data_IF_663407875577
#
_entry.id   IF_663407875577
#
_cell.length_a   1.000
_cell.length_b   1.000
_cell.length_c   1.000
_cell.angle_alpha   90.00
_cell.angle_beta   90.00
_cell.angle_gamma   90.00
#
_symmetry.space_group_name_H-M   'P 1'
#
loop_
_entity.id
_entity.type
_entity.pdbx_description
1 polymer ?
#
# COMPACT_ATOMS: atom_id res chain seq x y z
N UNK A 1 -29.04 -13.72 -6.53
CA UNK A 1 -28.85 -12.60 -5.22
C UNK A 1 -29.38 -12.57 -4.04
N UNK A 2 -30.90 -12.70 -4.07
CA UNK A 2 -31.67 -13.30 -2.82
C UNK A 2 -30.75 -14.27 -2.05
N UNK A 3 -30.80 -15.60 -2.89
CA UNK A 3 -30.21 -16.69 -2.06
C UNK A 3 -28.88 -16.25 -1.25
N UNK A 4 -28.14 -15.86 -1.85
CA UNK A 4 -26.39 -14.87 -1.19
C UNK A 4 -27.22 -14.12 0.05
N UNK A 5 -27.69 -13.53 0.11
CA UNK A 5 -28.23 -11.85 1.34
C UNK A 5 -28.76 -13.33 2.45
N UNK A 6 -29.70 -14.14 2.02
CA UNK A 6 -30.40 -15.08 3.20
C UNK A 6 -29.30 -15.62 3.67
N UNK A 7 -28.34 -16.18 2.90
CA UNK A 7 -27.36 -17.39 3.58
C UNK A 7 -26.73 -16.41 4.58
N UNK A 8 -26.30 -15.28 4.10
CA UNK A 8 -25.24 -13.66 5.08
C UNK A 8 -26.39 -13.44 6.48
N UNK A 9 -27.82 -13.16 6.22
CA UNK A 9 -28.27 -13.59 7.26
C UNK A 9 -28.57 -14.85 8.32
N UNK A 10 -28.25 -15.88 7.34
CA UNK A 10 -28.66 -17.06 8.20
C UNK A 10 -27.35 -17.51 8.84
N UNK A 11 -26.27 -16.99 8.54
CA UNK A 11 -25.02 -17.88 8.73
C UNK A 11 -23.81 -16.53 8.67
N UNK A 12 -24.43 -14.93 9.51
CA UNK A 12 -23.35 -14.09 9.29
C UNK A 12 -22.16 -14.08 9.97
N UNK A 13 -21.65 -15.50 10.79
CA UNK A 13 -20.59 -15.70 11.03
C UNK A 13 -19.42 -16.31 10.07
N UNK A 14 -20.43 -16.81 9.22
CA UNK A 14 -19.19 -17.96 8.06
C UNK A 14 -19.23 -16.58 7.19
N UNK A 15 -18.65 -17.38 5.91
CA UNK A 15 -17.97 -16.00 4.98
C UNK A 15 -18.35 -16.76 3.56
N UNK A 16 -17.83 -16.31 2.49
CA UNK A 16 -18.17 -16.46 1.07
C UNK A 16 -17.74 -17.73 0.33
N UNK A 17 -17.04 -18.77 1.16
CA UNK A 17 -16.41 -20.09 1.08
C UNK A 17 -16.99 -21.01 1.51
N UNK A 18 -17.53 -20.56 2.80
CA UNK A 18 -19.26 -22.03 3.69
C UNK A 18 -20.51 -21.48 2.36
N UNK A 19 -20.76 -19.88 2.00
CA UNK A 19 -22.12 -19.90 1.26
C UNK A 19 -21.54 -20.84 -0.12
N UNK A 20 -20.31 -20.87 -0.98
CA UNK A 20 -20.52 -21.35 -1.92
C UNK A 20 -20.23 -22.85 -1.97
N UNK A 21 -19.87 -23.19 -1.08
CA UNK A 21 -20.09 -24.37 -0.56
C UNK A 21 -21.98 -25.38 -0.85
N UNK A 22 -22.64 -24.78 0.17
CA UNK A 22 -24.17 -24.34 0.52
C UNK A 22 -24.39 -24.58 -0.56
N UNK A 23 -24.22 -23.08 -1.69
CA UNK A 23 -24.99 -23.00 -2.86
C UNK A 23 -24.95 -24.51 -3.69
N UNK A 24 -23.38 -25.00 -3.92
CA UNK A 24 -23.35 -25.99 -4.24
C UNK A 24 -23.97 -27.30 -4.14
N UNK A 25 -24.76 -27.91 -2.46
CA UNK A 25 -25.53 -28.92 -2.49
C UNK A 25 -26.99 -28.08 -3.10
N UNK A 26 -27.28 -26.87 -3.30
CA UNK A 26 -29.01 -26.64 -4.04
C UNK A 26 -28.25 -26.62 -5.67
N UNK A 27 -27.40 -27.71 -6.11
CA UNK A 27 -26.66 -27.55 -7.89
C UNK A 27 -27.02 -25.86 -8.08
N UNK A 28 -26.40 -24.79 -7.34
CA UNK A 28 -25.49 -23.39 -7.50
C UNK A 28 -24.52 -23.32 -7.62
N UNK A 29 -23.51 -23.47 -8.75
CA UNK A 29 -22.19 -23.02 -8.38
C UNK A 29 -21.97 -22.06 -9.01
N UNK A 30 -21.44 -21.50 -7.44
CA UNK A 30 -20.67 -20.00 -7.46
C UNK A 30 -19.66 -19.90 -6.58
N UNK A 31 -18.64 -19.18 -7.59
CA UNK A 31 -17.67 -18.98 -6.85
C UNK A 31 -17.43 -17.93 -5.65
N UNK A 32 -16.36 -18.53 -4.89
CA UNK A 32 -16.34 -17.41 -3.50
C UNK A 32 -15.97 -15.73 -3.79
N UNK A 33 -15.22 -15.62 -4.73
CA UNK A 33 -15.13 -14.42 -5.12
C UNK A 33 -16.16 -13.66 -5.96
N UNK A 34 -17.27 -14.08 -6.67
CA UNK A 34 -18.25 -14.10 -7.08
C UNK A 34 -19.33 -13.73 -6.16
N UNK A 35 -19.56 -14.83 -5.17
CA UNK A 35 -19.97 -14.53 -3.35
C UNK A 35 -19.73 -13.12 -3.22
N UNK A 36 -18.63 -13.07 -2.79
CA UNK A 36 -17.95 -11.79 -1.97
C UNK A 36 -17.87 -10.50 -2.71
N UNK A 37 -18.00 -10.41 -3.88
CA UNK A 37 -18.62 -9.26 -4.77
C UNK A 37 -20.06 -8.57 -4.43
N UNK A 38 -20.86 -9.85 -4.26
CA UNK A 38 -22.27 -9.82 -4.81
C UNK A 38 -22.55 -9.22 -3.07
N UNK A 39 -21.66 -9.99 -1.96
CA UNK A 39 -22.05 -9.39 -0.52
C UNK A 39 -21.56 -7.84 -0.46
N UNK A 40 -20.25 -7.81 -0.80
CA UNK A 40 -19.74 -6.29 -0.57
C UNK A 40 -20.75 -4.84 -1.13
N UNK A 41 -21.11 -5.39 -2.56
CA UNK A 41 -22.13 -4.94 -3.08
C UNK A 41 -23.33 -4.11 -2.03
N UNK A 42 -24.03 -5.53 -1.16
CA UNK A 42 -25.12 -5.53 -0.41
C UNK A 42 -24.44 -4.52 1.12
N UNK A 43 -22.98 -4.24 1.16
CA UNK A 43 -22.57 -3.76 2.77
C UNK A 43 -22.45 -4.68 3.56
N UNK A 44 -22.58 -6.46 3.34
CA UNK A 44 -21.80 -7.26 4.03
C UNK A 44 -20.91 -7.90 4.07
N UNK A 45 -19.95 -7.40 3.27
CA UNK A 45 -18.43 -8.11 2.58
C UNK A 45 -17.81 -8.75 3.84
N UNK A 46 -17.63 -7.79 4.71
CA UNK A 46 -16.69 -8.01 6.45
C UNK A 46 -18.34 -8.79 7.33
N UNK A 47 -17.64 -9.76 7.83
CA UNK A 47 -18.18 -10.46 9.57
C UNK A 47 -19.11 -9.14 10.22
N UNK A 48 -18.70 -8.56 10.33
CA UNK A 48 -18.38 -7.01 11.32
C UNK A 48 -19.78 -6.60 10.63
N UNK A 49 -19.95 -6.48 9.17
CA UNK A 49 -21.05 -5.85 8.83
C UNK A 49 -22.49 -7.00 8.41
N UNK A 50 -21.38 -8.14 8.64
CA UNK A 50 -22.98 -9.05 8.68
C UNK A 50 -23.59 -9.26 9.70
N UNK A 51 -23.09 -9.67 11.39
CA UNK A 51 -23.42 -9.72 12.25
C UNK A 51 -24.21 -8.09 12.85
N UNK A 52 -23.47 -6.90 12.02
CA UNK A 52 -24.44 -5.65 12.51
C UNK A 52 -25.89 -5.93 11.87
N UNK A 53 -26.08 -6.39 10.41
CA UNK A 53 -27.56 -6.55 10.14
C UNK A 53 -28.31 -7.35 10.89
N UNK A 54 -27.91 -8.45 11.52
CA UNK A 54 -28.48 -9.43 12.38
C UNK A 54 -28.97 -8.48 13.41
N UNK A 55 -28.63 -7.84 13.87
CA UNK A 55 -28.66 -6.83 14.83
C UNK A 55 -29.66 -5.89 15.01
N UNK A 56 -29.61 -5.27 13.69
CA UNK A 56 -30.62 -4.36 12.93
C UNK A 56 -31.69 -5.14 12.93
N UNK A 57 -31.84 -6.32 12.58
CA UNK A 57 -32.96 -7.13 12.06
C UNK A 57 -33.49 -7.58 13.32
N UNK A 58 -32.91 -7.99 14.68
CA UNK A 58 -33.47 -8.59 16.04
C UNK A 58 -33.36 -6.97 16.32
N UNK A 59 -32.96 -5.56 15.98
CA UNK A 59 -33.47 -4.39 17.21
C UNK A 59 -34.56 -3.86 16.32
N UNK A 60 -35.25 -4.44 15.55
CA UNK A 60 -36.47 -3.50 14.40
C UNK A 60 -37.79 -4.08 15.68
N UNK A 61 -37.54 -5.61 16.74
CA UNK A 61 -37.77 -5.84 17.46
C UNK A 61 -37.60 -5.26 18.95
N UNK A 62 -36.33 -4.72 19.22
CA UNK A 62 -35.59 -3.84 20.14
C UNK A 62 -35.38 -3.19 20.61
N UNK A 63 -34.82 -2.12 19.22
CA UNK A 63 -34.37 -0.76 19.15
C UNK A 63 -33.14 -0.32 19.50
N UNK A 64 -31.68 -0.83 19.53
CA UNK A 64 -31.03 -0.39 19.31
C UNK A 64 -29.61 -1.33 19.24
N UNK A 65 -28.59 -0.83 18.29
CA UNK A 65 -27.28 -1.49 18.26
C UNK A 65 -26.18 -0.95 19.41
N UNK A 66 -25.82 -2.01 20.19
CA UNK A 66 -24.70 -2.12 20.64
C UNK A 66 -23.57 -1.32 20.81
N UNK A 67 -23.17 -0.28 21.61
CA UNK A 67 -22.22 0.08 21.59
C UNK A 67 -21.07 -0.21 21.15
N UNK A 68 -20.91 -1.52 21.29
CA UNK A 68 -19.43 -2.02 20.79
C UNK A 68 -19.92 -2.31 19.23
N UNK A 69 -20.89 -2.87 18.95
CA UNK A 69 -20.89 -3.03 17.26
C UNK A 69 -21.43 -1.72 16.86
N UNK A 70 -21.29 -0.65 17.22
CA UNK A 70 -21.11 0.54 16.88
C UNK A 70 -19.74 0.97 16.53
N UNK A 71 -19.00 0.87 17.43
CA UNK A 71 -17.39 1.13 17.45
C UNK A 71 -16.87 -0.03 16.59
N UNK A 72 -17.23 -1.16 16.75
CA UNK A 72 -16.83 -2.16 15.66
C UNK A 72 -17.27 -1.37 14.05
N UNK A 73 -18.45 -1.13 13.80
CA UNK A 73 -18.41 -0.65 12.37
C UNK A 73 -17.43 0.73 11.90
N UNK A 74 -17.66 1.56 12.92
CA UNK A 74 -16.88 2.92 12.57
C UNK A 74 -15.55 2.14 12.69
N UNK A 75 -15.01 1.61 13.09
CA UNK A 75 -13.23 0.79 13.01
C UNK A 75 -13.62 0.34 11.55
N UNK A 76 -14.36 -0.66 11.08
CA UNK A 76 -14.32 -1.12 10.01
C UNK A 76 -14.50 -0.46 8.53
N UNK A 77 -15.65 0.84 8.67
CA UNK A 77 -15.90 2.18 8.08
C UNK A 77 -14.20 2.65 7.46
N UNK A 78 -13.56 2.49 8.58
CA UNK A 78 -12.29 3.27 8.79
C UNK A 78 -10.99 2.94 8.23
N UNK A 79 -11.18 1.42 8.37
CA UNK A 79 -9.88 0.85 7.57
C UNK A 79 -10.47 0.21 5.95
N UNK A 80 -11.59 0.53 5.81
CA UNK A 80 -11.90 0.60 4.37
C UNK A 80 -11.53 2.21 3.48
N UNK A 81 -11.13 3.24 4.33
CA UNK A 81 -10.44 4.45 3.50
C UNK A 81 -9.01 4.17 3.50
N UNK A 82 -9.54 3.58 1.96
CA UNK A 82 -7.97 3.69 0.97
C UNK A 82 -7.65 4.99 1.14
N UNK A 83 -6.28 5.67 1.06
CA UNK A 83 -5.54 6.79 0.51
C UNK A 83 -6.22 7.01 -0.27
N UNK A 84 -6.98 8.23 -0.78
CA UNK A 84 -7.03 8.49 -2.16
C UNK A 84 -6.06 9.58 -2.51
N UNK A 85 -5.32 9.23 -3.63
CA UNK A 85 -4.27 9.82 -4.23
C UNK A 85 -4.96 10.12 -5.81
N UNK A 86 -5.61 10.94 -6.37
CA UNK A 86 -6.33 11.63 -7.39
C UNK A 86 -4.75 11.84 -8.30
N UNK A 87 -3.35 12.50 -8.44
CA UNK A 87 -2.72 12.81 -9.21
C UNK A 87 -1.23 11.97 -8.35
N UNK A 88 -0.05 11.80 -9.47
CA UNK A 88 0.90 11.74 -9.04
C UNK A 88 1.70 12.98 -8.01
N UNK A 89 2.36 12.48 -7.18
CA UNK A 89 2.77 13.60 -6.37
C UNK A 89 1.99 14.03 -4.75
N UNK A 90 0.58 13.91 -4.85
CA UNK A 90 -0.56 13.99 -3.86
C UNK A 90 0.19 13.36 -2.37
N UNK A 91 0.56 12.23 -2.83
CA UNK A 91 1.19 11.26 -1.78
C UNK A 91 1.82 10.58 -2.29
N UNK A 92 3.45 10.68 -1.09
CA UNK A 92 4.35 9.54 -1.41
C UNK A 92 4.67 8.92 -0.45
N UNK A 93 4.55 7.70 -0.54
CA UNK A 93 4.99 7.21 1.00
C UNK A 93 6.33 6.60 1.06
N UNK A 94 7.50 6.69 1.90
CA UNK A 94 8.85 6.63 1.97
C UNK A 94 9.20 5.73 3.55
N UNK A 95 10.17 4.68 3.15
CA UNK A 95 10.27 3.60 4.40
C UNK A 95 11.96 3.19 3.89
N UNK A 96 12.70 3.03 4.93
CA UNK A 96 14.38 2.49 4.89
C UNK A 96 14.06 1.16 4.67
N UNK A 97 14.72 0.30 4.03
CA UNK A 97 14.65 -1.08 4.12
C UNK A 97 16.85 -1.54 4.57
N UNK A 98 16.47 -2.58 5.79
CA UNK A 98 17.99 -2.79 5.51
C UNK A 98 18.26 -3.83 4.86
N UNK A 99 19.12 -3.84 3.77
CA UNK A 99 19.41 -5.47 2.93
C UNK A 99 20.40 -5.75 4.17
N UNK A 100 21.41 -5.49 4.39
CA UNK A 100 22.24 -6.39 4.98
C UNK A 100 23.43 -5.97 5.47
N UNK A 101 25.19 -7.07 5.95
CA UNK A 101 26.15 -6.51 5.80
C UNK A 101 26.67 -7.82 4.92
N UNK A 102 27.33 -6.81 3.89
CA UNK A 102 28.00 -7.39 2.70
C UNK A 102 29.42 -7.18 3.22
N UNK A 103 30.17 -8.15 2.96
CA UNK A 103 31.98 -8.26 3.08
C UNK A 103 32.42 -7.02 2.06
N UNK A 104 33.25 -6.22 2.74
CA UNK A 104 33.64 -5.21 1.92
C UNK A 104 33.00 -3.95 1.96
N UNK A 105 32.02 -3.73 2.18
CA UNK A 105 30.60 -2.89 2.26
C UNK A 105 30.61 -2.37 3.61
N UNK A 106 30.13 -3.48 4.13
CA UNK A 106 29.61 -3.12 5.46
C UNK A 106 28.13 -3.46 5.89
N UNK A 107 27.52 -2.47 6.22
CA UNK A 107 25.79 -2.29 6.30
C UNK A 107 25.28 -1.52 5.63
N UNK A 108 24.54 -2.21 4.40
CA UNK A 108 23.90 -1.84 3.60
C UNK A 108 22.69 -1.67 3.54
N UNK A 109 22.32 0.24 3.64
CA UNK A 109 20.67 0.48 3.58
C UNK A 109 19.93 0.89 2.30
N UNK A 110 18.82 0.66 2.19
CA UNK A 110 18.03 1.04 0.76
C UNK A 110 16.96 1.73 1.39
N UNK A 111 16.98 3.57 1.14
CA UNK A 111 15.57 4.60 0.81
C UNK A 111 14.78 4.23 -0.06
N UNK A 112 13.53 3.96 0.12
CA UNK A 112 11.88 3.61 -1.57
C UNK A 112 11.05 4.45 -1.09
N UNK A 113 10.99 5.44 -2.19
CA UNK A 113 9.44 5.91 -1.96
C UNK A 113 8.47 5.60 -3.28
N UNK A 114 7.28 5.48 -2.76
CA UNK A 114 6.28 4.80 -3.90
C UNK A 114 5.17 6.00 -3.50
N UNK A 115 5.07 6.52 -4.61
CA UNK A 115 3.86 7.36 -5.30
C UNK A 115 2.22 6.75 -4.89
N UNK A 116 1.34 7.01 -4.55
CA UNK A 116 0.56 6.21 -4.11
C UNK A 116 -0.60 6.47 -4.85
N UNK A 117 -0.51 6.92 -6.18
CA UNK A 117 -1.45 7.40 -7.20
C UNK A 117 -0.85 6.41 -8.38
N UNK A 118 0.18 6.33 -8.73
CA UNK A 118 0.75 5.56 -9.83
C UNK A 118 1.20 4.40 -9.55
N UNK A 119 1.73 4.09 -8.32
CA UNK A 119 2.86 3.36 -7.79
C UNK A 119 4.15 3.35 -8.43
N UNK A 120 4.59 4.64 -8.64
CA UNK A 120 5.66 4.89 -9.47
C UNK A 120 6.61 4.79 -8.39
N UNK A 121 7.88 4.05 -8.40
CA UNK A 121 9.00 3.36 -7.73
C UNK A 121 10.16 4.52 -7.86
N UNK A 122 10.74 4.74 -6.02
CA UNK A 122 12.17 5.40 -6.46
C UNK A 122 13.14 5.07 -5.46
N UNK A 123 14.36 4.48 -5.10
CA UNK A 123 14.90 4.08 -4.40
C UNK A 123 15.93 4.38 -4.59
N UNK A 124 16.94 4.23 -3.52
CA UNK A 124 18.66 4.58 -3.20
C UNK A 124 19.21 3.89 -2.38
N UNK A 125 20.52 3.62 -2.82
CA UNK A 125 21.61 3.04 -1.59
C UNK A 125 21.98 4.01 -1.04
N UNK A 126 21.61 3.59 0.72
CA UNK A 126 22.30 5.14 1.83
C UNK A 126 23.46 4.63 2.09
N UNK A 127 24.23 5.79 2.01
CA UNK A 127 25.91 5.63 2.78
C UNK A 127 25.63 5.29 4.31
N UNK A 128 24.22 5.79 4.77
CA UNK A 128 24.00 5.35 6.45
C UNK A 128 22.83 5.89 6.80
N UNK A 129 22.14 5.30 7.42
CA UNK A 129 20.50 5.62 7.56
C UNK A 129 20.52 6.18 8.98
N UNK A 130 20.61 7.44 8.39
CA UNK A 130 19.88 8.57 9.30
C UNK A 130 19.61 9.74 8.30
N UNK A 131 19.00 11.02 9.50
CA UNK A 131 18.17 12.05 8.98
C UNK A 131 18.57 12.47 7.86
N UNK A 132 20.13 12.66 7.45
CA UNK A 132 20.92 13.99 6.94
C UNK A 132 20.83 13.19 5.44
N UNK A 133 21.01 11.62 5.58
CA UNK A 133 20.83 11.29 3.91
C UNK A 133 19.29 11.15 3.52
N UNK A 134 18.50 10.80 4.56
CA UNK A 134 17.24 10.91 4.03
C UNK A 134 16.36 12.02 3.76
N UNK A 135 17.27 12.98 4.40
CA UNK A 135 16.76 14.46 3.79
C UNK A 135 17.31 15.06 2.59
N UNK A 136 18.38 14.26 1.98
CA UNK A 136 19.22 15.09 0.86
C UNK A 136 18.17 13.64 -0.50
N UNK A 137 17.65 12.51 -0.20
CA UNK A 137 16.96 11.59 -0.98
C UNK A 137 15.38 12.43 -1.29
N UNK A 138 15.05 13.45 -0.23
CA UNK A 138 13.81 13.52 -0.71
C UNK A 138 14.18 15.05 -1.00
N UNK A 139 14.99 16.02 -0.94
CA UNK A 139 15.46 16.71 -2.07
C UNK A 139 15.61 16.34 -3.48
N UNK A 140 16.67 15.69 -3.17
CA UNK A 140 16.18 14.83 -4.96
C UNK A 140 15.32 14.33 -5.75
N UNK A 141 14.18 13.61 -4.83
CA UNK A 141 13.12 13.27 -4.87
C UNK A 141 12.25 13.97 -5.28
N UNK A 142 12.28 15.44 -4.49
CA UNK A 142 11.11 16.19 -4.87
C UNK A 142 11.72 17.05 -6.46
N UNK A 143 12.96 17.37 -6.85
CA UNK A 143 13.36 17.83 -7.96
C UNK A 143 12.98 17.19 -8.72
N UNK A 144 13.55 15.55 -9.11
CA UNK A 144 12.63 14.56 -9.96
C UNK A 144 10.96 15.11 -10.46
N UNK A 145 10.55 15.08 -9.38
CA UNK A 145 8.70 14.87 -9.39
C UNK A 145 8.71 16.50 -9.55
N UNK A 146 8.97 17.53 -9.48
CA UNK A 146 8.97 18.95 -10.37
C UNK A 146 9.45 19.22 -11.94
N UNK A 147 10.42 18.79 -11.94
CA UNK A 147 11.00 18.48 -13.30
C UNK A 147 10.02 17.71 -14.20
N UNK A 148 8.90 16.95 -13.24
CA UNK A 148 8.22 15.73 -14.05
C UNK A 148 6.99 16.56 -13.75
N UNK A 149 6.24 17.61 -13.90
CA UNK A 149 5.63 18.25 -13.28
C UNK A 149 4.60 17.80 -12.22
N UNK A 150 4.57 17.43 -11.71
CA UNK A 150 3.93 16.72 -10.43
C UNK A 150 4.93 16.85 -9.09
N UNK A 151 4.66 18.37 -8.48
CA UNK A 151 5.04 18.60 -7.42
C UNK A 151 4.48 17.76 -6.12
N UNK A 152 5.67 17.06 -5.34
CA UNK A 152 5.11 16.57 -4.04
C UNK A 152 4.47 17.63 -3.34
N UNK A 153 3.15 17.06 -2.69
CA UNK A 153 1.99 17.89 -1.77
C UNK A 153 2.19 17.01 -0.59
N UNK A 154 2.66 15.58 -0.13
CA UNK A 154 2.79 15.08 1.17
C UNK A 154 3.64 14.04 1.07
N UNK A 155 4.21 14.03 2.01
CA UNK A 155 5.26 12.52 2.24
C UNK A 155 4.40 12.13 3.17
N UNK A 156 4.28 10.42 3.55
CA UNK A 156 4.42 9.51 4.76
C UNK A 156 4.99 8.79 5.15
N UNK A 157 5.80 9.00 6.54
CA UNK A 157 6.50 7.64 6.98
C UNK A 157 6.06 7.08 8.31
N UNK A 158 6.63 6.32 8.65
CA UNK A 158 7.19 5.46 9.89
C UNK A 158 7.62 6.59 10.49
N UNK A 159 7.54 6.20 11.60
CA UNK A 159 8.39 7.41 12.97
C UNK A 159 9.70 7.38 13.32
N UNK A 160 10.87 6.64 12.75
CA UNK A 160 12.17 6.09 12.27
C UNK A 160 12.89 7.18 12.83
N UNK A 161 14.18 7.23 12.93
CA UNK A 161 15.05 8.40 13.10
C UNK A 161 15.32 9.21 12.09
N UNK A 162 15.56 8.75 11.47
CA UNK A 162 16.10 9.02 9.85
C UNK A 162 14.69 10.01 9.45
N UNK A 163 13.62 9.80 9.20
CA UNK A 163 12.85 10.69 9.29
C UNK A 163 12.19 11.85 10.38
N UNK A 164 13.41 12.21 11.54
CA UNK A 164 13.28 13.19 11.96
C UNK A 164 14.09 14.69 11.78
N UNK A 165 13.95 15.74 12.75
CA UNK A 165 14.86 16.54 12.26
C UNK A 165 15.93 17.18 10.70
N UNK A 166 16.76 16.58 10.36
CA UNK A 166 16.62 17.39 9.06
C UNK A 166 15.72 16.89 7.98
N UNK A 167 15.50 15.93 8.40
CA UNK A 167 14.10 15.31 7.56
C UNK A 167 12.98 16.33 7.89
N UNK A 168 13.05 16.83 8.80
CA UNK A 168 11.36 17.58 9.31
C UNK A 168 11.69 19.09 8.23
N UNK A 169 13.26 19.18 8.51
CA UNK A 169 13.55 20.68 8.25
C UNK A 169 13.27 20.68 6.64
N UNK A 170 14.06 19.55 5.92
CA UNK A 170 13.84 19.63 4.45
C UNK A 170 12.20 19.44 3.88
N UNK A 171 11.79 19.04 4.39
CA UNK A 171 9.35 19.00 4.32
C UNK A 171 9.78 20.23 4.19
N UNK A 172 9.91 21.00 5.72
CA UNK A 172 9.58 22.35 5.31
C UNK A 172 10.39 23.29 4.64
N UNK A 173 11.43 23.59 4.15
CA UNK A 173 12.02 24.02 2.79
C UNK A 173 11.60 23.16 1.61
N UNK A 174 11.13 22.52 1.33
CA UNK A 174 9.98 22.14 0.13
C UNK A 174 8.50 22.26 0.31
N UNK A 175 8.27 23.17 1.75
CA UNK A 175 6.28 22.84 1.83
C UNK A 175 5.79 21.92 1.35
N UNK A 176 6.62 20.68 2.08
CA UNK A 176 5.75 19.77 2.00
C UNK A 176 5.28 19.00 3.57
N UNK A 177 4.02 18.52 3.55
CA UNK A 177 2.64 18.15 4.46
C UNK A 177 3.59 16.63 4.97
N UNK A 178 4.46 16.70 5.55
CA UNK A 178 4.83 15.91 6.79
C UNK A 178 3.97 14.54 7.51
N UNK A 179 3.50 13.31 7.00
CA UNK A 179 3.07 12.99 7.90
C UNK A 179 3.41 11.52 8.41
N UNK A 180 3.17 11.48 9.73
CA UNK A 180 3.74 9.89 10.10
C UNK A 180 2.38 9.22 10.64
N UNK A 181 3.03 7.68 10.21
CA UNK A 181 2.18 6.83 10.71
C UNK A 181 1.60 6.56 12.16
N UNK A 182 0.50 6.24 12.56
CA UNK A 182 -0.21 5.88 14.45
C UNK A 182 0.69 4.97 14.98
N UNK A 183 1.06 4.60 15.71
CA UNK A 183 1.65 3.58 16.43
C UNK A 183 0.66 2.36 16.30
N UNK A 184 0.92 0.99 15.95
CA UNK A 184 0.00 -0.15 15.85
C UNK A 184 -0.67 0.61 14.42
N UNK A 185 -0.39 0.91 13.55
CA UNK A 185 -1.23 1.30 12.62
C UNK A 185 -0.26 1.22 11.17
N UNK A 186 0.68 -0.39 10.88
CA UNK A 186 1.66 -0.58 10.03
C UNK A 186 1.03 -0.20 8.59
N UNK A 187 -0.44 -1.04 8.57
CA UNK A 187 -1.08 -0.70 7.15
C UNK A 187 -1.71 0.32 6.73
N UNK A 188 -0.53 1.73 7.35
CA UNK A 188 -1.05 2.80 6.17
C UNK A 188 0.08 3.62 5.86
N UNK A 189 1.57 2.73 5.71
CA UNK A 189 2.27 2.02 4.97
C UNK A 189 2.38 1.00 4.24
N UNK A 190 1.46 1.24 3.88
CA UNK A 190 1.60 -0.67 3.08
C UNK A 190 1.73 -0.42 1.44
N UNK A 191 1.75 0.75 0.96
CA UNK A 191 2.33 1.06 -0.38
C UNK A 191 3.72 0.86 -0.46
N UNK A 192 4.50 1.41 0.53
CA UNK A 192 5.78 1.53 0.52
C UNK A 192 6.67 0.02 0.97
N UNK A 193 5.65 -0.74 1.55
CA UNK A 193 5.79 -1.96 2.61
C UNK A 193 5.96 -2.89 1.33
N UNK A 194 4.59 -2.91 0.51
CA UNK A 194 4.37 -3.86 -0.37
C UNK A 194 6.04 -3.33 -1.29
N UNK A 195 5.78 -2.72 -1.92
CA UNK A 195 7.18 -2.24 -2.75
C UNK A 195 8.44 -2.75 -2.55
N UNK A 196 8.30 -2.29 -1.16
CA UNK A 196 9.90 -3.19 -0.50
C UNK A 196 9.91 -4.62 -0.58
N UNK A 197 9.17 -5.41 -0.16
CA UNK A 197 8.70 -6.68 0.03
C UNK A 197 8.86 -7.41 -1.97
N UNK A 198 8.20 -6.83 -2.93
CA UNK A 198 8.63 -6.61 -4.66
C UNK A 198 10.31 -6.66 -4.60
N UNK A 199 10.84 -5.37 -4.20
CA UNK A 199 12.40 -5.17 -4.45
C UNK A 199 13.09 -6.40 -3.76
N UNK A 200 12.69 -6.60 -2.87
CA UNK A 200 13.24 -7.70 -1.69
C UNK A 200 13.02 -9.18 -2.54
N UNK A 201 11.60 -9.39 -2.97
CA UNK A 201 11.75 -10.96 -3.21
C UNK A 201 11.92 -10.97 -5.08
N UNK A 202 11.75 -10.12 -5.90
CA UNK A 202 12.22 -10.05 -7.09
C UNK A 202 13.37 -9.93 -7.62
N UNK A 203 14.24 -8.90 -7.00
CA UNK A 203 15.46 -8.31 -7.12
C UNK A 203 16.50 -8.85 -6.07
N UNK A 204 16.83 -8.38 -4.82
CA UNK A 204 17.72 -8.36 -3.90
C UNK A 204 17.94 -10.29 -3.86
N UNK A 205 17.04 -10.73 -3.00
CA UNK A 205 16.93 -12.79 -3.26
C UNK A 205 17.56 -12.93 -4.41
N UNK A 206 17.39 -12.49 -5.70
CA UNK A 206 18.10 -13.04 -6.81
C UNK A 206 19.37 -12.66 -6.93
N UNK A 207 19.50 -11.22 -7.24
CA UNK A 207 20.99 -10.54 -7.37
C UNK A 207 21.90 -10.91 -6.60
N UNK A 208 21.80 -11.27 -5.28
CA UNK A 208 23.00 -12.28 -4.30
C UNK A 208 22.96 -13.75 -4.04
N UNK A 209 21.99 -14.16 -4.94
CA UNK A 209 22.09 -15.33 -5.63
C UNK A 209 23.06 -15.47 -6.73
N UNK A 210 23.12 -14.83 -7.68
CA UNK A 210 23.74 -15.17 -8.79
C UNK A 210 25.39 -13.83 -8.88
N UNK A 211 25.81 -13.18 -8.18
CA UNK A 211 26.72 -12.17 -8.23
C UNK A 211 27.33 -12.02 -6.55
N UNK A 212 28.59 -11.79 -6.56
CA UNK A 212 28.37 -10.79 -5.14
C UNK A 212 28.80 -9.26 -5.70
N UNK A 213 28.39 -8.90 -4.65
CA UNK A 213 28.60 -7.29 -4.76
C UNK A 213 29.70 -6.79 -3.79
N UNK A 214 30.74 -6.29 -4.26
CA UNK A 214 31.87 -5.67 -3.50
C UNK A 214 31.66 -3.80 -3.48
N UNK A 215 30.69 -3.50 -3.88
CA UNK A 215 30.89 -2.01 -3.82
C UNK A 215 29.21 -1.47 -3.49
N UNK A 216 28.99 -0.09 -3.15
CA UNK A 216 27.56 0.15 -2.99
C UNK A 216 27.04 1.16 -4.25
N UNK A 217 28.44 1.38 -5.31
CA UNK A 217 27.87 1.42 -6.47
C UNK A 217 27.24 0.41 -7.60
N UNK A 218 27.71 -0.64 -7.09
CA UNK A 218 27.60 -1.90 -8.01
C UNK A 218 25.92 -1.91 -7.38
N UNK A 219 25.42 -2.01 -5.94
CA UNK A 219 24.04 -2.30 -5.31
C UNK A 219 23.19 -1.34 -6.31
N UNK A 220 23.84 -0.30 -6.22
CA UNK A 220 22.77 1.35 -6.71
C UNK A 220 22.67 1.00 -8.15
N UNK A 221 23.70 0.47 -8.79
CA UNK A 221 23.36 0.06 -10.43
C UNK A 221 22.47 -1.10 -10.87
N UNK A 222 22.69 -2.13 -9.75
CA UNK A 222 21.79 -3.21 -9.44
C UNK A 222 20.27 -3.04 -9.34
N UNK A 223 19.99 -2.02 -8.29
CA UNK A 223 18.59 -1.25 -7.97
C UNK A 223 18.10 -0.86 -8.81
N UNK A 224 18.71 0.02 -9.63
CA UNK A 224 18.37 1.30 -10.80
C UNK A 224 17.52 0.27 -11.81
N UNK A 225 18.34 -0.57 -12.47
CA UNK A 225 17.90 -1.41 -13.69
C UNK A 225 16.61 -2.37 -12.87
N UNK A 226 16.88 -2.43 -11.66
CA UNK A 226 15.22 -3.00 -11.40
C UNK A 226 14.12 -2.52 -11.48
N UNK A 227 14.28 -0.64 -10.70
CA UNK A 227 13.61 0.44 -10.93
C UNK A 227 12.96 0.45 -12.44
N UNK A 228 14.05 0.47 -13.09
CA UNK A 228 13.73 0.75 -14.93
C UNK A 228 12.69 -0.78 -14.91
N UNK A 229 12.76 -1.65 -14.91
CA UNK A 229 11.81 -3.19 -15.20
C UNK A 229 10.73 -2.70 -14.39
N UNK A 230 11.16 -2.66 -13.39
CA UNK A 230 9.44 -2.27 -11.74
C UNK A 230 8.67 -1.06 -13.03
N UNK A 231 9.09 0.37 -13.28
CA UNK A 231 8.23 1.13 -13.74
C UNK A 231 8.00 1.20 -14.87
N UNK A 232 8.25 0.85 -15.93
CA UNK A 232 8.34 0.78 -17.57
C UNK A 232 7.99 -0.92 -17.95
N UNK A 233 8.38 -1.50 -17.29
CA UNK A 233 8.14 -2.42 -18.34
C UNK A 233 6.97 -3.86 -17.08
N UNK A 234 7.02 -3.98 -16.21
CA UNK A 234 6.55 -4.51 -15.19
C UNK A 234 4.75 -4.22 -14.80
N UNK A 235 3.90 -5.20 -15.48
CA UNK A 235 2.49 -4.73 -14.95
C UNK A 235 2.06 -5.29 -13.77
N UNK A 236 1.33 -3.84 -13.08
CA UNK A 236 0.81 -4.16 -12.01
C UNK A 236 -0.59 -4.05 -11.78
N UNK A 237 -1.13 -5.76 -11.30
CA UNK A 237 -2.69 -5.65 -11.34
C UNK A 237 -3.35 -5.36 -9.83
N UNK A 238 -2.66 -4.15 -9.15
CA UNK A 238 -3.24 -3.64 -8.11
C UNK A 238 -4.99 -2.92 -8.71
N UNK A 239 -5.82 -2.38 -7.61
CA UNK A 239 -7.06 -1.62 -7.92
C UNK A 239 -6.64 -0.29 -8.87
N UNK A 240 -5.69 0.60 -8.75
CA UNK A 240 -5.46 1.34 -9.46
C UNK A 240 -5.22 1.30 -10.62
N UNK A 241 -3.99 0.30 -10.96
CA UNK A 241 -3.21 0.13 -12.07
C UNK A 241 -3.33 -0.58 -12.82
N UNK A 242 -4.51 -1.11 -12.56
CA UNK A 242 -5.32 -2.30 -13.49
C UNK A 242 -4.39 -2.88 -14.44
N UNK A 243 -3.51 -3.31 -14.33
CA UNK A 243 -2.55 -4.11 -15.48
C UNK A 243 -1.64 -2.99 -15.92
N UNK A 244 -2.09 -2.01 -16.17
CA UNK A 244 -0.64 -0.69 -16.25
C UNK A 244 0.32 -0.95 -15.46
N UNK A 245 1.62 -0.64 -16.47
CA UNK A 245 3.26 -0.15 -15.75
C UNK A 245 2.67 1.48 -15.03
N UNK A 246 3.39 1.81 -13.88
CA UNK A 246 3.60 2.73 -12.80
C UNK A 246 3.73 4.03 -13.84
N UNK A 247 4.82 3.60 -14.89
CA UNK A 247 5.13 5.08 -15.52
C UNK A 247 4.17 5.15 -16.98
N UNK A 248 3.31 4.31 -17.18
CA UNK A 248 1.80 4.77 -18.21
C UNK A 248 1.09 5.55 -17.18
N UNK A 249 0.92 5.10 -15.99
CA UNK A 249 0.12 6.20 -14.91
C UNK A 249 0.80 7.48 -14.47
N UNK A 250 2.28 7.49 -14.33
CA UNK A 250 2.92 8.59 -13.60
C UNK A 250 3.12 9.50 -14.95
N UNK A 251 2.84 9.13 -16.17
CA UNK A 251 3.66 10.00 -17.20
C UNK A 251 2.20 10.21 -18.12
N UNK A 252 1.63 9.14 -18.45
CA UNK A 252 0.41 9.59 -18.92
C UNK A 252 -1.03 10.13 -18.74
N UNK A 253 -0.90 10.78 -17.08
CA UNK A 253 -1.56 11.86 -16.90
C UNK A 253 -1.54 12.87 -16.75
N UNK A 254 -0.57 13.47 -17.90
CA UNK A 254 -0.38 14.53 -18.30
C UNK A 254 -1.02 15.11 -19.30
N UNK A 255 -1.23 14.00 -20.30
CA UNK A 255 -2.43 14.12 -21.59
C UNK A 255 -3.40 14.17 -21.33
N UNK A 256 -4.29 14.48 -20.16
CA UNK A 256 -5.57 14.43 -20.11
C UNK A 256 -6.17 15.35 -19.19
N UNK A 257 -5.33 16.84 -19.35
CA UNK A 257 -5.89 18.13 -18.83
C UNK A 257 -6.54 18.88 -20.04
#
# INVERSE_FOLDING_TARGET
KQSILALAVGYPARGPLFYAYLLAQQSRHLSPSTIYRALKRAGLGTRVERMALLERHSARRAGLLTERTRRQLQKARRLGRHVHSKHPGDLVCLDTFYIGKLKGVGKVWQITACDTASSFAVAKILPANNASNAARFLRDLATSYNQAGWPIQRVLTDRGSEFKADFDQACDELNLKHTRTKPRHAWTNGFVERLQGTILHEHWRIAFRRRFFTTRQQLEQSLQRFLIYYNDERPHFGYRTKGRRPSDIFWGAKGRT
#
